data_IF_629021886197
#
_entry.id   IF_629021886197
#
_cell.length_a   1.000
_cell.length_b   1.000
_cell.length_c   1.000
_cell.angle_alpha   90.00
_cell.angle_beta   90.00
_cell.angle_gamma   90.00
#
_symmetry.space_group_name_H-M   'P 1'
#
loop_
_entity.id
_entity.type
_entity.pdbx_description
1 polymer ?
#
# COMPACT_ATOMS: atom_id res chain seq x y z
N UNK A 1 -10.13 -57.32 -37.91
CA UNK A 1 -11.00 -56.41 -36.66
C UNK A 1 -10.48 -55.66 -35.21
N UNK A 2 -9.14 -55.41 -35.07
CA UNK A 2 -8.22 -55.23 -34.10
C UNK A 2 -7.91 -53.71 -34.29
N UNK A 3 -8.17 -52.96 -35.46
CA UNK A 3 -7.71 -51.63 -35.25
C UNK A 3 -9.16 -50.70 -35.44
N UNK A 4 -10.30 -51.07 -35.70
CA UNK A 4 -11.48 -50.30 -35.75
C UNK A 4 -11.65 -50.15 -34.16
N UNK A 5 -11.61 -51.02 -33.28
CA UNK A 5 -11.41 -50.64 -31.62
C UNK A 5 -10.55 -49.81 -30.98
N UNK A 6 -9.66 -50.04 -31.23
CA UNK A 6 -8.31 -48.52 -30.65
C UNK A 6 -8.80 -47.74 -31.34
N UNK A 7 -9.22 -46.96 -32.55
CA UNK A 7 -9.51 -45.65 -32.97
C UNK A 7 -10.71 -45.31 -32.20
N UNK A 8 -11.74 -46.36 -31.86
CA UNK A 8 -12.57 -45.80 -30.35
C UNK A 8 -12.40 -45.67 -29.39
N UNK A 9 -11.99 -46.26 -29.06
CA UNK A 9 -11.15 -46.15 -27.45
C UNK A 9 -9.95 -45.01 -27.33
N UNK A 10 -9.12 -44.42 -28.53
CA UNK A 10 -8.80 -43.12 -28.09
C UNK A 10 -9.43 -42.17 -28.62
N UNK A 11 -10.99 -42.09 -29.19
CA UNK A 11 -12.16 -40.85 -29.04
C UNK A 11 -12.52 -40.24 -28.16
N UNK A 12 -12.19 -41.90 -27.42
CA UNK A 12 -13.62 -41.46 -26.09
C UNK A 12 -12.09 -40.69 -24.83
N UNK A 13 -10.84 -41.45 -25.25
CA UNK A 13 -10.13 -40.72 -23.95
C UNK A 13 -9.97 -38.98 -24.38
N UNK A 14 -10.09 -38.81 -25.60
CA UNK A 14 -9.80 -37.22 -26.23
C UNK A 14 -11.29 -36.53 -25.69
N UNK A 15 -12.27 -36.85 -24.97
CA UNK A 15 -13.25 -36.42 -25.40
C UNK A 15 -13.66 -36.35 -23.63
N UNK A 16 -12.15 -37.11 -22.93
CA UNK A 16 -12.12 -36.61 -21.41
C UNK A 16 -11.10 -35.44 -20.92
N UNK A 17 -10.40 -35.03 -21.65
CA UNK A 17 -9.47 -33.83 -21.44
C UNK A 17 -10.40 -32.56 -21.66
N UNK A 18 -11.36 -32.94 -20.79
CA UNK A 18 -11.84 -31.19 -20.93
C UNK A 18 -10.81 -30.33 -19.74
N UNK A 19 -10.40 -29.04 -20.04
CA UNK A 19 -9.44 -28.31 -18.77
C UNK A 19 -10.33 -28.23 -17.69
N UNK A 20 -10.09 -28.74 -16.90
CA UNK A 20 -11.44 -28.24 -15.47
C UNK A 20 -10.53 -26.98 -15.00
N UNK A 21 -11.76 -25.86 -15.32
CA UNK A 21 -11.68 -24.96 -14.90
C UNK A 21 -12.42 -25.00 -13.87
N UNK A 22 -12.54 -24.68 -12.83
CA UNK A 22 -13.60 -25.14 -11.61
C UNK A 22 -14.33 -23.33 -12.02
N UNK A 23 -15.65 -23.29 -12.40
CA UNK A 23 -16.57 -22.24 -12.46
C UNK A 23 -17.44 -22.47 -11.18
N UNK A 24 -17.01 -21.41 -10.67
CA UNK A 24 -18.01 -21.20 -9.24
C UNK A 24 -19.53 -21.27 -9.74
N UNK A 25 -20.25 -21.36 -8.65
CA UNK A 25 -22.01 -20.96 -8.85
C UNK A 25 -22.66 -21.46 -10.34
N UNK A 26 -22.17 -22.74 -10.76
CA UNK A 26 -23.05 -23.63 -11.58
C UNK A 26 -24.22 -23.61 -11.47
N UNK A 27 -24.46 -24.82 -10.65
CA UNK A 27 -25.37 -25.17 -9.94
C UNK A 27 -26.49 -24.49 -9.29
N UNK A 28 -26.15 -23.26 -8.93
CA UNK A 28 -27.43 -22.28 -8.59
C UNK A 28 -27.59 -20.72 -9.12
N UNK A 29 -27.14 -20.99 -10.25
CA UNK A 29 -27.29 -19.89 -11.12
C UNK A 29 -28.28 -19.88 -11.67
N UNK A 30 -29.10 -18.82 -11.75
CA UNK A 30 -30.57 -18.54 -12.76
C UNK A 30 -30.43 -18.27 -13.62
N UNK A 31 -29.60 -17.61 -14.26
CA UNK A 31 -28.66 -16.60 -15.60
C UNK A 31 -27.61 -17.07 -16.05
N UNK A 32 -27.28 -17.16 -17.28
CA UNK A 32 -25.65 -17.32 -17.90
C UNK A 32 -24.47 -16.28 -17.66
N UNK A 33 -25.43 -14.73 -16.84
CA UNK A 33 -24.66 -13.79 -16.58
C UNK A 33 -24.37 -13.94 -14.42
N UNK A 34 -24.69 -14.57 -14.13
CA UNK A 34 -24.57 -15.55 -12.84
C UNK A 34 -23.76 -16.27 -12.65
N UNK A 35 -23.46 -17.09 -13.40
CA UNK A 35 -22.28 -18.13 -14.04
C UNK A 35 -21.07 -17.63 -13.50
N UNK A 36 -19.94 -17.95 -12.38
CA UNK A 36 -18.81 -17.39 -11.66
C UNK A 36 -19.04 -16.27 -11.31
N UNK A 37 -19.75 -15.47 -10.90
CA UNK A 37 -20.57 -14.77 -9.77
C UNK A 37 -20.80 -15.48 -8.38
N UNK A 38 -20.46 -15.42 -7.13
CA UNK A 38 -21.09 -15.62 -5.88
C UNK A 38 -22.39 -15.40 -5.64
N UNK A 39 -23.49 -16.10 -5.21
CA UNK A 39 -24.65 -15.79 -4.52
C UNK A 39 -24.51 -15.29 -3.81
N UNK A 40 -25.17 -14.18 -2.59
CA UNK A 40 -25.62 -13.80 -1.86
C UNK A 40 -25.75 -14.36 -0.82
N UNK A 41 -26.10 -15.37 -0.51
CA UNK A 41 -26.47 -16.60 0.47
C UNK A 41 -25.01 -17.26 0.61
N UNK A 42 -23.92 -17.40 -0.45
CA UNK A 42 -22.97 -17.82 -0.49
C UNK A 42 -21.73 -16.49 0.11
N UNK A 43 -21.71 -15.42 0.19
CA UNK A 43 -21.62 -14.08 0.07
C UNK A 43 -21.74 -14.32 1.38
N UNK A 44 -22.91 -14.38 2.61
CA UNK A 44 -23.05 -14.37 3.68
C UNK A 44 -22.80 -15.66 4.45
N UNK A 45 -22.53 -16.74 4.10
CA UNK A 45 -21.81 -17.77 4.56
C UNK A 45 -20.29 -17.88 4.59
N UNK A 46 -19.68 -17.12 4.03
CA UNK A 46 -18.25 -16.86 3.82
C UNK A 46 -18.13 -15.61 4.41
N UNK A 47 -17.66 -15.85 5.62
CA UNK A 47 -16.99 -14.51 6.77
C UNK A 47 -15.87 -14.12 6.59
N UNK A 48 -15.87 -13.42 5.12
CA UNK A 48 -14.91 -12.96 4.69
C UNK A 48 -13.61 -11.67 5.33
N UNK A 49 -13.85 -11.59 6.48
CA UNK A 49 -12.93 -10.59 7.48
C UNK A 49 -11.71 -10.89 7.50
N UNK A 50 -10.89 -10.36 7.59
CA UNK A 50 -9.80 -10.44 8.52
C UNK A 50 -9.74 -10.61 9.80
N UNK A 51 -8.60 -11.82 10.26
CA UNK A 51 -9.03 -12.30 11.27
C UNK A 51 -8.65 -11.40 12.81
N UNK A 52 -9.79 -10.78 13.66
CA UNK A 52 -9.23 -9.95 13.96
C UNK A 52 -8.05 -10.32 15.15
N UNK A 53 -7.85 -9.18 15.90
CA UNK A 53 -6.50 -9.28 17.09
C UNK A 53 -6.94 -9.86 18.35
N UNK A 54 -6.79 -11.21 19.01
CA UNK A 54 -6.83 -11.24 20.18
C UNK A 54 -7.03 -9.69 21.10
N UNK A 55 -7.86 -9.83 22.10
CA UNK A 55 -7.55 -8.78 23.63
C UNK A 55 -6.26 -9.21 23.82
N UNK A 56 -5.31 -8.51 24.45
CA UNK A 56 -4.00 -8.76 25.48
C UNK A 56 -4.63 -7.54 26.46
N UNK A 57 -4.49 -7.80 27.35
CA UNK A 57 -4.13 -6.41 28.49
C UNK A 57 -2.74 -6.41 28.46
N UNK A 58 -2.67 -5.22 29.16
CA UNK A 58 -1.12 -4.49 29.35
C UNK A 58 -0.53 -5.21 30.51
N UNK A 59 -1.23 -5.60 31.20
CA UNK A 59 -0.70 -6.51 32.22
C UNK A 59 -0.21 -7.81 31.92
N UNK A 60 -0.44 -8.09 30.96
CA UNK A 60 -0.46 -9.65 30.36
C UNK A 60 1.49 -9.47 29.22
N UNK A 61 1.60 -8.09 29.24
CA UNK A 61 2.77 -7.89 27.95
C UNK A 61 3.56 -7.64 29.57
N UNK A 62 4.88 -9.22 29.27
CA UNK A 62 5.90 -9.14 30.24
C UNK A 62 6.99 -8.21 29.47
N UNK A 63 7.07 -8.15 28.49
CA UNK A 63 7.98 -7.39 27.71
C UNK A 63 7.55 -6.57 26.15
N UNK A 64 7.98 -5.73 25.89
CA UNK A 64 7.59 -5.09 24.43
C UNK A 64 8.38 -4.21 23.97
N UNK A 65 8.76 -4.20 22.30
CA UNK A 65 9.62 -3.38 21.82
C UNK A 65 9.36 -2.98 20.58
N UNK A 66 9.00 -1.68 20.38
CA UNK A 66 8.26 -1.30 18.76
C UNK A 66 9.97 -0.96 18.12
N UNK A 67 9.92 -1.14 17.37
CA UNK A 67 10.61 -0.84 15.82
C UNK A 67 9.86 -0.59 14.57
N UNK A 68 10.52 0.69 14.05
CA UNK A 68 10.29 0.63 12.85
C UNK A 68 11.68 0.29 11.47
N UNK A 69 10.70 -0.68 10.42
CA UNK A 69 11.39 -1.35 9.58
C UNK A 69 11.37 -0.53 8.51
N UNK A 70 12.47 -0.79 7.52
CA UNK A 70 12.42 0.02 5.99
C UNK A 70 12.50 -1.56 4.96
N UNK A 71 11.04 -1.84 4.16
CA UNK A 71 10.72 -2.59 3.23
C UNK A 71 11.03 -2.34 2.28
N UNK A 72 12.44 -2.98 1.60
CA UNK A 72 12.59 -2.33 0.49
C UNK A 72 12.28 -3.38 -0.92
N UNK A 73 11.62 -2.44 -1.71
CA UNK A 73 11.46 -3.15 -2.61
C UNK A 73 11.67 -3.74 -4.06
N UNK A 74 13.17 -3.14 -3.90
CA UNK A 74 14.52 -3.57 -4.92
C UNK A 74 14.53 -5.27 -4.51
N UNK A 75 14.06 -5.75 -3.54
CA UNK A 75 14.50 -6.90 -2.82
C UNK A 75 13.47 -8.29 -3.46
N UNK A 76 13.67 -9.32 -4.29
CA UNK A 76 13.15 -10.65 -5.00
C UNK A 76 12.25 -10.94 -4.25
N UNK A 77 12.34 -10.60 -2.16
CA UNK A 77 11.43 -11.10 -1.46
C UNK A 77 10.16 -10.23 -1.23
N UNK A 78 10.26 -9.06 -2.13
CA UNK A 78 9.31 -7.86 -1.50
C UNK A 78 8.22 -7.23 -3.08
N UNK A 79 8.94 -8.12 -3.99
CA UNK A 79 8.36 -7.89 -5.15
C UNK A 79 6.50 -8.34 -5.26
N UNK A 80 5.83 -8.96 -4.08
CA UNK A 80 4.57 -9.49 -4.14
C UNK A 80 3.91 -7.62 -3.36
N UNK A 81 4.62 -7.20 -2.96
CA UNK A 81 4.39 -5.75 -2.39
C UNK A 81 4.50 -4.36 -3.68
N UNK A 82 5.15 -4.68 -4.80
CA UNK A 82 5.59 -3.88 -5.95
C UNK A 82 4.47 -4.03 -7.03
N UNK A 83 4.88 -5.79 -7.43
CA UNK A 83 4.18 -5.64 -8.59
C UNK A 83 2.12 -5.56 -8.72
N UNK A 84 1.59 -5.63 -9.38
CA UNK A 84 1.82 -5.33 -10.69
C UNK A 84 2.03 -3.42 -11.42
N UNK A 85 3.05 -3.53 -11.73
CA UNK A 85 3.83 -1.87 -12.21
C UNK A 85 2.72 -1.14 -13.19
N UNK A 86 2.30 -2.21 -14.47
CA UNK A 86 1.34 -2.16 -15.46
C UNK A 86 0.39 -1.87 -14.39
N UNK A 87 -1.02 -0.89 -14.82
CA UNK A 87 -2.28 -1.05 -14.88
C UNK A 87 -2.61 -1.85 -16.35
N UNK A 88 -2.86 -3.05 -16.38
CA UNK A 88 -3.77 -3.80 -17.81
C UNK A 88 -5.15 -3.61 -17.50
N UNK A 89 -6.10 -3.38 -18.31
CA UNK A 89 -7.51 -3.34 -18.24
C UNK A 89 -7.87 -4.28 -17.85
N UNK A 90 -7.60 -5.85 -17.62
CA UNK A 90 -8.02 -6.75 -17.42
C UNK A 90 -7.33 -7.31 -15.72
N UNK A 91 -7.23 -6.62 -15.19
CA UNK A 91 -6.24 -6.60 -13.89
C UNK A 91 -7.04 -6.31 -12.47
N UNK A 92 -8.72 -6.11 -12.56
CA UNK A 92 -9.40 -5.27 -11.48
C UNK A 92 -8.87 -6.11 -10.13
N UNK A 93 -8.48 -7.56 -10.62
CA UNK A 93 -8.22 -8.54 -9.12
C UNK A 93 -6.80 -8.36 -7.97
N UNK A 94 -5.74 -7.59 -9.29
CA UNK A 94 -4.78 -8.00 -9.15
C UNK A 94 -4.01 -6.42 -8.77
N UNK A 95 -3.89 -5.80 -8.11
CA UNK A 95 -2.89 -4.24 -7.54
C UNK A 95 -2.05 -4.19 -6.87
N UNK A 96 -0.97 -3.46 -7.51
CA UNK A 96 0.11 -2.79 -6.27
C UNK A 96 -0.33 -2.41 -4.74
N UNK A 97 0.49 -2.68 -3.48
CA UNK A 97 -0.03 -2.22 -2.88
C UNK A 97 -0.22 -1.02 -2.22
N UNK A 98 0.53 -0.21 -3.13
CA UNK A 98 0.03 1.56 -2.67
C UNK A 98 -1.00 1.29 -3.60
N UNK A 99 -1.37 1.76 -4.75
CA UNK A 99 -2.33 1.55 -5.42
C UNK A 99 -3.74 0.87 -4.37
N UNK A 100 -4.25 -0.20 -3.96
CA UNK A 100 -4.83 -0.41 -2.64
C UNK A 100 -4.82 0.17 -2.08
N UNK A 101 -3.66 0.90 -0.96
CA UNK A 101 -4.24 1.76 0.26
C UNK A 101 -4.69 3.32 -0.77
N UNK A 102 -4.41 3.56 -1.71
CA UNK A 102 -4.39 5.20 -2.33
C UNK A 102 -6.00 5.04 -2.85
N UNK A 103 -6.62 3.78 -3.05
CA UNK A 103 -7.81 3.84 -3.52
C UNK A 103 -9.04 3.68 -2.21
N UNK A 104 -8.43 2.94 -1.43
CA UNK A 104 -8.76 2.74 0.00
C UNK A 104 -9.33 3.94 0.85
N UNK A 105 -7.84 4.86 0.34
CA UNK A 105 -7.75 6.38 1.41
C UNK A 105 -9.67 7.40 0.63
N UNK A 106 -9.06 7.31 -0.89
CA UNK A 106 -10.26 7.94 -1.89
C UNK A 106 -11.88 7.22 -1.30
N UNK A 107 -11.91 6.05 -1.43
CA UNK A 107 -13.06 5.89 -0.92
C UNK A 107 -13.59 6.16 0.90
N UNK A 108 -12.26 6.55 1.57
CA UNK A 108 -12.65 6.83 3.24
C UNK A 108 -12.73 8.50 3.15
N UNK A 109 -12.47 9.46 2.37
CA UNK A 109 -12.43 10.83 1.78
C UNK A 109 -13.63 10.59 1.55
N UNK A 110 -14.39 9.71 0.52
CA UNK A 110 -15.89 9.89 -0.35
C UNK A 110 -17.14 10.54 1.19
N UNK A 111 -17.94 11.13 0.74
CA UNK A 111 -19.66 11.66 1.46
C UNK A 111 -19.81 10.00 2.29
N UNK A 112 -19.84 8.67 1.65
CA UNK A 112 -20.42 7.80 2.19
C UNK A 112 -19.40 6.01 1.65
N UNK A 113 -18.10 6.55 3.04
CA UNK A 113 -16.98 5.07 2.94
C UNK A 113 -17.85 3.80 3.06
N UNK A 114 -17.23 2.83 1.78
CA UNK A 114 -17.18 1.28 2.26
C UNK A 114 -16.70 1.05 3.51
N UNK A 115 -17.09 -0.45 3.90
CA UNK A 115 -16.63 -1.48 4.89
C UNK A 115 -14.68 -1.25 4.63
N UNK A 116 -14.42 -1.13 3.54
CA UNK A 116 -13.13 -1.02 3.32
C UNK A 116 -12.53 0.03 2.95
N UNK A 117 -12.90 1.27 3.40
CA UNK A 117 -12.66 2.54 3.19
C UNK A 117 -11.38 2.34 4.71
N UNK A 118 -10.53 3.09 4.25
CA UNK A 118 -9.26 3.74 5.61
C UNK A 118 -9.70 5.08 6.00
N UNK A 119 -9.85 5.51 6.91
CA UNK A 119 -9.76 6.71 7.72
C UNK A 119 -9.58 7.29 8.90
N UNK A 120 -8.35 6.48 9.05
CA UNK A 120 -7.28 6.74 10.26
C UNK A 120 -5.24 7.07 9.54
N UNK A 121 -5.51 8.33 8.86
CA UNK A 121 -4.18 8.89 8.32
C UNK A 121 -3.34 9.54 9.35
N UNK A 122 -2.26 9.11 9.03
CA UNK A 122 -1.57 10.46 9.88
C UNK A 122 -0.28 10.62 9.30
N UNK A 123 0.21 11.82 9.57
CA UNK A 123 1.53 12.72 9.00
C UNK A 123 2.73 12.24 9.12
N UNK A 124 2.67 11.52 10.91
CA UNK A 124 3.59 11.23 11.73
C UNK A 124 3.74 10.22 11.91
N UNK A 125 4.67 9.16 12.10
CA UNK A 125 4.88 7.31 12.71
C UNK A 125 4.36 7.84 13.86
N UNK A 126 4.34 8.70 14.96
CA UNK A 126 3.62 8.69 16.54
C UNK A 126 2.19 8.42 16.19
N UNK A 127 1.54 8.57 15.09
CA UNK A 127 0.02 8.78 15.35
C UNK A 127 -0.83 9.78 15.94
N UNK A 128 0.07 10.91 16.35
CA UNK A 128 -0.29 11.63 17.43
C UNK A 128 -1.95 12.97 16.21
N UNK A 129 -1.56 13.27 15.76
CA UNK A 129 -2.20 13.94 14.42
C UNK A 129 -2.81 13.33 13.46
N UNK A 130 -4.10 13.21 13.87
CA UNK A 130 -4.79 12.30 12.87
C UNK A 130 -5.24 13.66 11.91
N UNK A 131 -5.40 13.09 10.59
CA UNK A 131 -6.13 13.89 9.17
C UNK A 131 -6.93 14.57 9.57
N UNK A 132 -7.60 15.66 9.85
CA UNK A 132 -8.72 16.22 10.36
C UNK A 132 -9.49 16.22 8.86
N UNK A 133 -8.86 15.94 7.76
CA UNK A 133 -9.68 15.79 6.41
C UNK A 133 -9.42 14.81 5.36
N UNK A 134 -9.13 13.52 6.54
CA UNK A 134 -10.30 12.26 5.80
C UNK A 134 -9.06 11.87 4.86
N UNK A 135 -8.07 11.74 4.93
CA UNK A 135 -7.12 11.77 3.48
C UNK A 135 -6.73 12.68 2.77
N UNK A 136 -7.44 13.27 2.72
CA UNK A 136 -7.44 14.40 1.28
C UNK A 136 -6.42 15.40 1.01
N UNK A 137 -5.88 15.50 2.47
CA UNK A 137 -4.87 16.35 2.47
C UNK A 137 -3.25 15.06 2.03
N UNK A 138 -3.19 13.82 2.51
CA UNK A 138 -2.01 12.71 2.05
C UNK A 138 -2.63 12.82 0.36
N UNK A 139 -3.74 12.69 -0.40
CA UNK A 139 -3.76 12.56 -1.31
C UNK A 139 -3.21 13.84 -2.15
N UNK A 140 -3.33 15.02 -1.72
CA UNK A 140 -3.08 16.29 -2.24
C UNK A 140 -1.63 16.38 -2.52
N UNK A 141 -0.98 15.58 -1.70
CA UNK A 141 0.55 15.68 -1.41
C UNK A 141 0.79 14.61 -2.17
N UNK A 142 0.47 13.64 -3.06
CA UNK A 142 0.75 13.05 -4.05
C UNK A 142 0.52 13.67 -5.51
N UNK A 143 -0.30 14.38 -5.71
CA UNK A 143 0.07 15.60 -7.05
C UNK A 143 0.71 16.22 -6.58
N UNK A 144 1.64 16.49 -8.01
CA UNK A 144 2.29 18.04 -7.95
C UNK A 144 1.36 18.89 -9.12
N UNK A 145 1.26 20.16 -9.37
CA UNK A 145 0.78 20.81 -10.55
C UNK A 145 1.28 21.85 -10.41
N UNK A 146 2.00 22.15 -11.43
CA UNK A 146 2.60 23.73 -12.46
C UNK A 146 2.34 23.67 -13.65
N UNK A 147 2.60 25.28 -14.07
CA UNK A 147 3.03 25.78 -15.31
C UNK A 147 4.42 25.66 -15.60
N UNK A 148 4.52 25.04 -17.25
CA UNK A 148 5.22 24.82 -17.86
C UNK A 148 6.08 26.36 -17.99
N UNK A 149 7.50 26.47 -18.16
CA UNK A 149 7.89 27.56 -18.15
C UNK A 149 7.26 28.60 -19.55
N UNK A 150 6.82 27.42 -20.20
CA UNK A 150 6.30 27.92 -21.94
C UNK A 150 4.91 28.44 -21.86
N UNK A 151 4.29 28.76 -20.51
CA UNK A 151 3.04 29.12 -20.37
C UNK A 151 3.17 30.60 -19.25
N UNK A 152 4.15 30.72 -18.64
CA UNK A 152 4.52 31.79 -18.45
C UNK A 152 4.65 33.00 -19.09
N UNK A 153 4.82 33.75 -20.19
CA UNK A 153 4.07 34.34 -21.22
C UNK A 153 3.09 34.84 -21.37
N UNK A 154 2.10 33.70 -20.90
CA UNK A 154 0.87 33.66 -21.18
C UNK A 154 0.32 34.80 -20.10
N UNK A 155 0.51 34.09 -18.76
CA UNK A 155 0.67 34.70 -17.34
C UNK A 155 0.54 36.26 -16.94
N UNK A 156 1.84 36.31 -18.30
CA UNK A 156 2.72 37.67 -18.26
C UNK A 156 2.05 38.75 -18.88
N UNK A 157 0.92 38.48 -19.92
CA UNK A 157 0.52 39.31 -20.71
C UNK A 157 -0.84 39.68 -20.07
N UNK A 158 -1.81 38.61 -18.97
CA UNK A 158 -2.81 39.24 -17.98
C UNK A 158 -1.93 39.82 -16.73
N UNK A 159 -0.84 40.11 -16.74
CA UNK A 159 -0.60 40.86 -15.14
C UNK A 159 -0.47 39.69 -14.19
N UNK A 160 -0.38 38.38 -14.44
CA UNK A 160 -0.19 37.26 -13.75
C UNK A 160 1.34 37.51 -13.16
N UNK A 161 2.18 38.32 -12.32
CA UNK A 161 3.60 38.55 -12.53
C UNK A 161 3.45 37.76 -11.06
N UNK A 162 4.57 36.69 -10.73
CA UNK A 162 5.30 36.58 -9.76
C UNK A 162 5.07 35.33 -8.89
N UNK A 163 5.44 34.61 -8.27
CA UNK A 163 5.44 32.93 -7.43
C UNK A 163 3.69 32.82 -6.87
N UNK A 164 3.65 33.91 -6.25
CA UNK A 164 2.67 33.83 -5.09
C UNK A 164 1.15 34.00 -6.11
N UNK A 165 1.14 34.69 -7.34
CA UNK A 165 0.33 34.71 -7.91
C UNK A 165 -0.19 33.36 -8.92
N UNK A 166 1.11 33.10 -9.44
CA UNK A 166 1.24 31.83 -9.86
C UNK A 166 0.50 30.65 -9.33
N UNK A 167 1.49 30.69 -7.89
CA UNK A 167 0.46 29.79 -6.93
C UNK A 167 -1.15 29.89 -6.51
N UNK A 168 -1.81 31.01 -6.38
CA UNK A 168 -3.10 31.33 -6.22
C UNK A 168 -3.85 30.64 -7.70
N UNK A 169 -2.86 30.65 -8.84
CA UNK A 169 -3.73 30.29 -10.11
C UNK A 169 -3.74 28.72 -9.85
N UNK A 170 -2.55 28.26 -9.45
CA UNK A 170 -2.32 26.73 -9.11
C UNK A 170 -3.33 26.41 -8.39
N UNK A 171 -3.71 27.02 -7.76
CA UNK A 171 -4.91 26.76 -5.82
C UNK A 171 -5.96 26.69 -6.61
N UNK A 172 -6.70 27.83 -7.77
CA UNK A 172 -7.66 28.22 -8.12
C UNK A 172 -7.99 26.68 -9.17
N UNK A 173 -6.95 26.27 -10.14
CA UNK A 173 -7.04 25.48 -10.97
C UNK A 173 -7.49 23.75 -10.06
N UNK A 174 -6.91 23.57 -9.02
CA UNK A 174 -7.02 22.53 -8.29
C UNK A 174 -8.46 22.28 -7.76
N UNK A 175 -9.45 23.57 -7.54
CA UNK A 175 -9.96 23.55 -6.82
C UNK A 175 -11.51 23.67 -7.76
N UNK A 176 -11.31 23.78 -9.50
CA UNK A 176 -11.88 24.09 -10.28
C UNK A 176 -12.40 25.20 -10.42
N UNK A 177 -12.52 26.29 -9.94
CA UNK A 177 -13.22 27.75 -9.59
C UNK A 177 -12.61 28.76 -10.81
N UNK A 178 -11.82 28.47 -11.73
CA UNK A 178 -10.45 29.65 -12.30
C UNK A 178 -11.74 30.03 -13.19
N UNK A 179 -12.94 29.68 -13.98
CA UNK A 179 -13.32 29.93 -14.55
C UNK A 179 -14.45 31.53 -14.05
N UNK A 180 -14.29 31.33 -12.87
CA UNK A 180 -14.74 32.73 -11.96
C UNK A 180 -13.89 34.10 -11.37
N UNK A 181 -12.49 33.74 -11.95
CA UNK A 181 -11.60 34.49 -11.28
C UNK A 181 -10.81 34.91 -12.68
N UNK A 182 -10.84 34.46 -13.57
CA UNK A 182 -9.87 34.62 -14.67
C UNK A 182 -10.84 34.48 -16.23
N UNK A 183 -10.81 35.72 -17.08
CA UNK A 183 -11.35 35.88 -18.26
C UNK A 183 -11.32 34.04 -18.69
N UNK A 184 -12.14 33.50 -19.42
CA UNK A 184 -12.05 32.09 -19.91
C UNK A 184 -10.93 32.15 -21.49
N UNK A 185 -10.81 33.46 -22.13
CA UNK A 185 -9.43 33.23 -22.94
C UNK A 185 -8.12 32.89 -22.15
N UNK A 186 -8.07 33.33 -21.14
CA UNK A 186 -6.60 32.89 -20.53
C UNK A 186 -6.57 31.52 -20.22
N UNK A 187 -8.13 30.63 -19.38
CA UNK A 187 -8.12 29.62 -19.06
C UNK A 187 -7.42 28.44 -20.30
N UNK A 188 -8.36 28.71 -21.43
CA UNK A 188 -8.31 27.73 -22.65
C UNK A 188 -6.56 27.81 -22.99
N UNK A 189 -6.18 29.01 -23.31
CA UNK A 189 -4.57 29.26 -23.15
C UNK A 189 -3.84 28.49 -22.51
N UNK A 190 -4.12 28.57 -21.45
CA UNK A 190 -2.60 28.19 -20.31
C UNK A 190 -3.50 26.52 -19.59
N UNK A 191 -4.33 26.11 -20.62
CA UNK A 191 -4.84 24.34 -19.91
C UNK A 191 -4.08 23.92 -20.83
N UNK A 192 -3.32 23.77 -21.82
CA UNK A 192 -2.19 22.75 -22.49
C UNK A 192 -0.84 23.07 -21.72
N UNK A 193 -0.60 24.28 -20.84
CA UNK A 193 0.59 24.52 -20.30
C UNK A 193 0.68 24.03 -19.02
N UNK A 194 -0.63 23.52 -17.94
CA UNK A 194 -0.81 22.50 -16.97
C UNK A 194 -0.50 21.63 -16.71
N UNK A 195 0.70 21.25 -16.15
CA UNK A 195 1.07 19.81 -15.87
C UNK A 195 0.08 19.70 -14.67
N UNK A 196 0.26 18.43 -14.51
CA UNK A 196 -0.11 17.49 -13.22
C UNK A 196 0.73 16.31 -13.45
N UNK A 197 1.71 16.06 -11.96
CA UNK A 197 2.41 14.96 -11.80
C UNK A 197 2.08 14.35 -11.15
N UNK A 198 1.40 13.13 -11.00
CA UNK A 198 0.92 12.26 -9.86
C UNK A 198 1.92 10.98 -9.28
N UNK A 199 1.94 10.44 -8.19
CA UNK A 199 2.86 9.56 -7.67
C UNK A 199 2.28 8.09 -7.54
N UNK A 200 2.67 7.00 -8.87
CA UNK A 200 2.44 5.71 -8.59
C UNK A 200 3.07 5.12 -8.26
N UNK A 201 2.36 3.92 -8.27
CA UNK A 201 2.97 2.38 -7.63
C UNK A 201 4.34 2.14 -8.20
N UNK A 202 5.00 2.61 -9.12
CA UNK A 202 5.89 2.61 -9.79
C UNK A 202 7.38 3.24 -9.13
N UNK A 203 6.69 4.83 -8.72
CA UNK A 203 7.79 5.95 -8.07
C UNK A 203 8.07 5.38 -6.41
N UNK A 204 7.32 4.35 -6.00
CA UNK A 204 7.59 3.90 -4.30
C UNK A 204 8.74 3.25 -4.17
N UNK A 205 9.73 3.48 -3.98
CA UNK A 205 11.08 2.97 -3.66
C UNK A 205 11.01 1.86 -2.60
N UNK A 206 10.27 2.21 -1.29
CA UNK A 206 10.17 1.15 0.04
C UNK A 206 8.79 1.48 0.82
N UNK A 207 8.57 0.56 1.49
CA UNK A 207 7.48 1.02 2.80
C UNK A 207 8.41 0.70 4.45
N UNK A 208 8.10 2.17 4.71
CA UNK A 208 8.53 1.89 6.56
C UNK A 208 7.16 1.79 7.03
N UNK A 209 7.50 0.73 7.87
CA UNK A 209 6.79 -0.42 9.13
C UNK A 209 6.80 0.25 10.28
N UNK A 210 6.05 0.66 11.04
CA UNK A 210 5.76 0.47 12.10
C UNK A 210 5.21 -0.63 13.08
N UNK A 211 5.66 -1.63 13.43
CA UNK A 211 5.18 -2.47 14.44
C UNK A 211 5.85 -2.60 16.02
N UNK A 212 5.48 -3.78 16.75
CA UNK A 212 5.76 -3.82 18.11
C UNK A 212 5.61 -5.29 18.28
N UNK A 213 7.27 -5.87 18.42
CA UNK A 213 7.48 -7.25 19.19
C UNK A 213 6.76 -7.33 20.86
N UNK A 214 5.92 -7.92 20.97
CA UNK A 214 5.48 -8.43 22.50
C UNK A 214 5.49 -9.48 22.68
N UNK A 215 5.87 -9.92 24.08
CA UNK A 215 6.19 -11.48 25.10
C UNK A 215 5.06 -11.86 25.53
N UNK A 216 3.74 -12.11 25.13
CA UNK A 216 2.51 -12.69 25.93
C UNK A 216 2.77 -13.75 26.98
N UNK A 217 2.30 -13.17 28.45
CA UNK A 217 2.68 -14.38 29.19
C UNK A 217 1.49 -15.77 29.54
N UNK A 218 0.30 -15.17 28.96
CA UNK A 218 -0.52 -15.96 28.95
C UNK A 218 -0.27 -17.66 28.08
N UNK A 219 -0.05 -17.10 26.61
CA UNK A 219 0.37 -17.43 25.37
C UNK A 219 1.67 -18.32 25.76
N UNK A 220 2.67 -17.41 26.60
CA UNK A 220 4.09 -17.62 25.99
C UNK A 220 4.99 -17.84 24.84
N UNK A 221 4.29 -17.01 24.03
CA UNK A 221 4.91 -16.63 22.66
C UNK A 221 5.16 -15.11 22.29
N UNK A 222 6.31 -14.85 21.93
CA UNK A 222 6.73 -13.56 21.14
C UNK A 222 5.57 -13.28 20.22
N UNK A 223 5.20 -12.23 20.02
CA UNK A 223 3.99 -12.12 18.60
C UNK A 223 4.50 -10.70 18.40
N UNK A 224 4.58 -10.74 17.04
CA UNK A 224 4.71 -9.22 16.59
C UNK A 224 2.99 -8.68 16.12
N UNK A 225 2.99 -7.33 16.42
CA UNK A 225 1.86 -6.78 15.98
C UNK A 225 2.42 -5.73 15.10
N UNK A 226 1.34 -5.55 13.95
CA UNK A 226 1.79 -4.41 12.96
C UNK A 226 1.29 -2.81 13.40
N UNK A 227 1.66 -2.06 13.63
CA UNK A 227 0.90 -0.87 13.78
C UNK A 227 0.52 0.33 12.32
N UNK A 228 1.55 0.38 11.70
CA UNK A 228 1.23 1.57 10.96
C UNK A 228 1.86 0.86 9.91
N UNK A 229 1.86 1.55 8.36
CA UNK A 229 2.33 1.43 7.38
C UNK A 229 2.76 2.96 6.51
N UNK A 230 3.77 3.29 5.98
CA UNK A 230 3.80 4.16 5.08
C UNK A 230 4.37 4.35 3.43
N UNK A 231 3.98 4.67 2.81
CA UNK A 231 4.86 4.50 1.38
C UNK A 231 5.74 5.54 1.60
N UNK A 232 6.60 5.52 0.58
CA UNK A 232 8.07 6.12 0.66
C UNK A 232 8.99 6.29 -0.79
N UNK A 233 8.96 6.94 -1.49
CA UNK A 233 8.88 7.43 -3.11
C UNK A 233 9.59 8.44 -3.21
N UNK A 234 9.49 8.90 -4.56
CA UNK A 234 10.55 10.35 -5.05
C UNK A 234 9.61 11.69 -4.46
N UNK A 235 10.19 12.58 -4.26
CA UNK A 235 9.54 13.72 -4.62
C UNK A 235 8.78 13.93 -5.76
N UNK A 236 7.57 14.47 -5.37
CA UNK A 236 6.40 14.89 -7.19
C UNK A 236 6.89 16.21 -7.22
N UNK A 237 7.68 17.11 -7.02
CA UNK A 237 8.11 17.98 -7.51
C UNK A 237 9.32 17.89 -8.13
N UNK A 238 10.13 16.93 -7.41
CA UNK A 238 11.49 16.35 -8.32
C UNK A 238 11.04 15.40 -9.50
N UNK A 239 10.26 15.27 -9.46
CA UNK A 239 9.90 13.55 -10.14
C UNK A 239 9.80 14.03 -12.25
N UNK A 240 10.54 13.29 -12.45
CA UNK A 240 11.17 13.26 -13.77
C UNK A 240 12.34 14.76 -13.84
N UNK A 241 12.87 15.01 -13.12
CA UNK A 241 14.02 15.94 -13.09
C UNK A 241 15.07 15.57 -13.18
N UNK A 242 16.57 15.81 -13.91
CA UNK A 242 17.26 15.34 -13.20
C UNK A 242 18.26 15.66 -11.75
N UNK A 243 17.17 16.27 -10.80
CA UNK A 243 17.73 16.98 -9.51
C UNK A 243 17.66 15.89 -8.76
N UNK A 244 18.91 15.17 -7.76
CA UNK A 244 19.02 14.24 -6.87
C UNK A 244 18.06 14.46 -5.84
N UNK A 245 17.02 13.75 -5.57
CA UNK A 245 15.89 13.73 -4.58
C UNK A 245 15.89 12.84 -3.45
N UNK A 246 15.68 13.20 -1.72
CA UNK A 246 15.56 12.52 -0.91
C UNK A 246 14.17 12.29 -1.09
N UNK A 247 13.97 10.58 -0.91
CA UNK A 247 12.59 10.03 -1.00
C UNK A 247 11.93 10.41 0.46
N UNK A 248 10.90 10.76 0.08
CA UNK A 248 9.83 11.38 1.44
C UNK A 248 8.59 10.73 1.35
N UNK A 249 8.56 10.04 3.14
CA UNK A 249 7.12 9.08 3.73
C UNK A 249 6.11 10.08 3.22
N UNK A 250 4.94 9.79 2.21
CA UNK A 250 4.30 10.39 1.87
C UNK A 250 2.57 10.86 3.43
N UNK A 251 2.84 10.00 3.33
CA UNK A 251 1.35 9.41 4.85
C UNK A 251 1.76 8.31 5.57
N UNK A 252 1.37 7.85 7.27
CA UNK A 252 1.54 7.49 7.87
C UNK A 252 -0.40 6.23 8.30
N UNK A 253 -0.44 5.06 7.94
CA UNK A 253 -2.12 4.84 7.72
C UNK A 253 -1.46 3.68 9.34
N UNK A 254 -2.89 3.81 9.85
CA UNK A 254 -2.83 2.68 11.04
C UNK A 254 -3.88 1.35 10.55
N UNK A 255 -3.07 0.43 11.05
CA UNK A 255 -2.48 -0.88 10.06
C UNK A 255 -3.98 -1.64 10.16
N UNK A 256 -4.54 -1.60 11.80
CA UNK A 256 -5.66 -2.37 12.06
C UNK A 256 -7.26 -1.28 11.29
N UNK A 257 -7.03 -0.25 10.91
CA UNK A 257 -8.26 0.27 10.12
C UNK A 257 -8.13 -0.26 8.53
N UNK A 258 -6.59 -0.74 7.92
CA UNK A 258 -6.55 -0.94 6.77
C UNK A 258 -6.71 -2.23 6.41
N UNK A 259 -7.04 -2.75 7.26
CA UNK A 259 -7.22 -4.24 7.16
C UNK A 259 -8.51 -5.01 6.64
N UNK A 260 -9.49 -4.59 6.28
CA UNK A 260 -10.91 -4.82 5.79
C UNK A 260 -9.78 -4.50 4.13
N UNK A 261 -9.66 -3.38 4.02
CA UNK A 261 -9.09 -2.87 1.95
C UNK A 261 -7.88 -4.27 2.08
N UNK A 262 -7.04 -4.47 2.95
CA UNK A 262 -5.68 -5.24 2.69
C UNK A 262 -6.21 -6.37 2.58
N UNK A 263 -7.62 -7.02 3.46
CA UNK A 263 -7.43 -8.41 3.22
C UNK A 263 -8.70 -8.95 2.01
N UNK A 264 -9.30 -7.82 1.75
CA UNK A 264 -9.74 -8.19 -0.21
C UNK A 264 -9.04 -8.10 -1.05
N UNK A 265 -8.08 -7.15 -0.85
CA UNK A 265 -6.72 -7.31 -1.95
C UNK A 265 -5.98 -8.21 -1.85
N UNK A 266 -5.84 -9.05 -3.23
CA UNK A 266 -5.37 -10.50 -3.57
C UNK A 266 -3.70 -10.33 -3.94
N UNK A 267 -2.67 -10.75 -3.38
CA UNK A 267 -1.28 -10.53 -3.96
C UNK A 267 -0.79 -11.74 -5.08
N UNK A 268 0.31 -11.34 -5.67
CA UNK A 268 0.75 -12.41 -6.96
C UNK A 268 1.41 -13.42 -6.45
N UNK A 269 1.03 -14.38 -5.75
CA UNK A 269 1.60 -15.76 -5.47
C UNK A 269 2.01 -16.42 -6.99
N UNK A 270 3.43 -16.66 -7.05
CA UNK A 270 4.63 -16.66 -7.54
C UNK A 270 4.29 -17.92 -8.17
N UNK A 271 4.01 -19.38 -6.88
CA UNK A 271 4.69 -20.26 -6.53
C UNK A 271 2.51 -21.43 -6.87
N UNK A 272 1.71 -20.52 -6.59
CA UNK A 272 0.60 -21.22 -6.75
C UNK A 272 -0.63 -19.99 -7.51
N UNK A 273 -0.42 -19.48 -8.37
CA UNK A 273 -1.62 -18.61 -8.94
C UNK A 273 -2.96 -18.95 -8.64
N UNK A 274 -3.35 -19.75 -7.98
CA UNK A 274 -4.81 -20.30 -8.04
C UNK A 274 -5.11 -19.77 -6.48
N UNK A 275 -4.46 -20.05 -5.45
CA UNK A 275 -4.42 -19.94 -4.18
C UNK A 275 -3.82 -18.45 -4.01
N UNK A 276 -4.02 -17.20 -4.18
CA UNK A 276 -3.83 -16.01 -4.22
C UNK A 276 -4.10 -15.83 -2.56
N UNK A 277 -2.75 -15.38 -2.19
CA UNK A 277 -2.70 -14.74 -0.44
C UNK A 277 -3.09 -13.25 -0.60
N UNK A 278 -3.75 -12.55 1.05
CA UNK A 278 -4.06 -11.62 0.84
C UNK A 278 -3.09 -10.76 1.15
N UNK A 279 -3.20 -8.86 1.10
CA UNK A 279 -2.05 -8.04 1.76
C UNK A 279 -1.91 -8.23 3.08
N UNK A 280 -3.04 -8.27 3.81
CA UNK A 280 -3.31 -8.64 5.31
C UNK A 280 -2.44 -9.73 5.66
N UNK A 281 -2.37 -10.71 5.04
CA UNK A 281 -2.05 -11.85 5.28
C UNK A 281 -0.80 -12.17 5.31
N UNK A 282 -0.21 -11.52 4.61
CA UNK A 282 1.24 -11.08 3.63
C UNK A 282 1.91 -10.44 4.79
N UNK A 283 1.44 -9.37 4.99
CA UNK A 283 2.06 -8.43 6.34
C UNK A 283 1.93 -8.84 7.40
N UNK A 284 0.56 -9.52 8.02
CA UNK A 284 0.51 -10.44 9.84
C UNK A 284 1.39 -11.27 9.83
N UNK A 285 1.61 -12.21 8.57
CA UNK A 285 2.50 -13.25 8.39
C UNK A 285 4.38 -12.93 8.24
N UNK A 286 4.36 -11.59 8.28
CA UNK A 286 5.48 -11.18 7.97
C UNK A 286 6.31 -11.80 6.63
N UNK A 287 5.77 -11.78 5.72
CA UNK A 287 6.18 -12.61 4.25
C UNK A 287 7.10 -11.56 3.53
N UNK A 288 7.43 -10.95 4.19
CA UNK A 288 8.17 -9.97 3.50
C UNK A 288 9.82 -9.30 4.11
N UNK A 289 11.04 -9.09 3.41
CA UNK A 289 12.36 -8.56 4.33
C UNK A 289 12.20 -6.90 4.85
N UNK A 290 12.76 -7.10 5.71
CA UNK A 290 12.61 -5.61 6.16
C UNK A 290 14.26 -5.33 6.89
N UNK A 291 14.76 -4.41 6.88
CA UNK A 291 15.84 -3.83 7.92
C UNK A 291 15.42 -2.86 8.62
N UNK A 292 15.58 -2.66 10.33
CA UNK A 292 15.53 -2.13 11.35
C UNK A 292 15.96 -0.80 11.12
N UNK A 293 15.43 0.56 11.01
CA UNK A 293 16.07 1.65 10.85
C UNK A 293 16.07 2.74 12.37
N UNK A 294 15.07 2.69 12.89
CA UNK A 294 14.52 3.08 14.46
C UNK A 294 14.18 2.31 15.19
N UNK A 295 14.59 2.31 16.70
CA UNK A 295 13.99 1.81 17.62
C UNK A 295 13.63 2.44 18.80
N UNK A 296 12.20 2.28 19.74
CA UNK A 296 12.11 2.88 21.17
C UNK A 296 13.26 2.67 21.61
N UNK A 297 13.83 4.35 22.45
CA UNK A 297 14.09 4.06 23.06
C UNK A 297 14.63 5.30 23.88
N UNK A 298 14.85 5.66 25.26
CA UNK A 298 15.28 6.85 25.84
C UNK A 298 15.26 7.76 25.78
N UNK A 299 16.33 7.92 24.43
CA UNK A 299 16.92 9.23 24.04
C UNK A 299 16.02 9.58 22.54
N UNK A 300 14.77 9.12 22.92
CA UNK A 300 13.45 9.74 22.33
C UNK A 300 13.82 8.87 20.64
N UNK A 301 13.43 7.90 20.26
CA UNK A 301 13.29 7.32 19.39
C UNK A 301 14.31 7.94 18.13
N UNK A 302 15.49 7.73 18.40
CA UNK A 302 16.74 8.34 17.66
C UNK A 302 16.86 6.96 16.57
N UNK A 303 17.06 7.43 15.26
CA UNK A 303 17.68 6.76 13.77
C UNK A 303 18.72 6.59 13.90
N UNK A 304 18.98 4.94 13.80
CA UNK A 304 20.05 4.25 13.49
C UNK A 304 21.49 5.31 12.99
N UNK A 305 20.92 5.89 11.42
CA UNK A 305 21.94 7.05 11.01
C UNK A 305 21.78 8.41 12.08
N UNK A 306 21.23 8.99 12.85
CA UNK A 306 21.73 9.88 13.60
C UNK A 306 22.59 9.70 14.47
N UNK A 307 23.15 8.45 14.88
CA UNK A 307 24.31 8.28 15.55
C UNK A 307 25.76 7.33 15.30
N UNK A 308 24.89 6.09 14.42
CA UNK A 308 26.08 5.82 13.30
C UNK A 308 26.14 6.77 11.99
N UNK A 309 26.75 7.65 11.94
CA UNK A 309 26.67 8.46 10.56
C UNK A 309 28.15 8.70 9.32
N UNK A 310 27.76 7.87 8.11
CA UNK A 310 28.05 8.06 7.25
C UNK A 310 29.05 6.57 7.09
N UNK A 311 28.33 5.36 7.79
CA UNK A 311 28.51 3.99 7.37
C UNK A 311 27.35 3.52 7.20
N UNK A 312 27.26 2.44 5.81
CA UNK A 312 25.82 2.17 5.66
C UNK A 312 26.33 0.51 6.14
N UNK A 313 27.28 -0.09 6.37
CA UNK A 313 27.93 -1.62 7.10
C UNK A 313 27.39 -1.08 8.46
N UNK A 314 27.75 -0.35 9.04
CA UNK A 314 28.10 -0.30 10.47
C UNK A 314 26.38 0.23 11.05
N UNK A 315 25.55 0.71 10.20
CA UNK A 315 24.42 1.04 10.32
C UNK A 315 23.73 -0.68 10.47
N UNK A 316 24.01 -1.08 9.64
CA UNK A 316 22.93 -2.53 8.96
C UNK A 316 23.55 -3.63 10.15
N UNK A 317 24.98 -3.80 10.41
CA UNK A 317 25.26 -4.37 12.04
C UNK A 317 24.66 -4.30 13.39
N UNK A 318 24.25 -2.60 13.22
CA UNK A 318 23.46 -2.02 14.38
C UNK A 318 21.87 -3.05 14.13
N UNK A 319 21.49 -2.60 12.75
CA UNK A 319 20.16 -3.31 12.66
C UNK A 319 19.80 -4.89 13.10
N UNK A 320 20.93 -5.69 12.85
CA UNK A 320 20.70 -6.91 13.19
C UNK A 320 21.41 -7.00 14.33
N UNK A 321 22.17 -6.79 14.82
CA UNK A 321 22.34 -6.15 16.36
C UNK A 321 20.94 -6.16 17.34
N UNK A 322 20.25 -5.20 17.04
CA UNK A 322 18.72 -5.14 17.36
C UNK A 322 17.93 -5.99 17.23
N UNK A 323 17.66 -7.15 15.88
CA UNK A 323 17.11 -7.84 15.89
C UNK A 323 17.59 -9.50 16.69
N UNK A 324 18.93 -9.70 16.89
CA UNK A 324 19.18 -10.45 17.46
C UNK A 324 19.24 -10.42 19.05
N UNK A 325 18.91 -8.90 19.70
CA UNK A 325 18.38 -9.26 21.14
C UNK A 325 17.12 -9.22 21.12
N UNK A 326 16.32 -8.59 20.14
CA UNK A 326 14.89 -9.71 20.11
C UNK A 326 14.86 -11.13 20.52
N UNK A 327 15.74 -11.71 19.07
CA UNK A 327 15.91 -13.08 19.35
C UNK A 327 16.30 -13.88 20.54
N UNK A 328 17.24 -13.18 21.22
CA UNK A 328 18.15 -13.62 22.92
C UNK A 328 16.89 -13.57 23.71
N UNK A 329 15.52 -12.75 23.54
CA UNK A 329 15.25 -12.33 24.56
C UNK A 329 14.12 -13.25 24.07
N UNK A 330 13.70 -13.86 22.96
CA UNK A 330 12.41 -15.05 22.92
C UNK A 330 13.21 -16.28 23.75
N UNK A 331 14.82 -16.50 23.04
CA UNK A 331 15.40 -18.00 23.58
C UNK A 331 15.55 -17.74 25.00
N UNK A 332 15.69 -16.84 25.66
CA UNK A 332 15.64 -16.51 27.35
C UNK A 332 14.01 -17.15 27.79
N UNK A 333 13.31 -16.67 27.15
CA UNK A 333 12.15 -17.33 27.62
C UNK A 333 11.81 -18.65 27.78
N UNK A 334 12.64 -19.34 26.57
CA UNK A 334 12.10 -20.92 26.51
C UNK A 334 12.64 -21.62 27.21
N UNK A 335 14.02 -21.32 27.91
CA UNK A 335 15.06 -21.71 28.29
C UNK A 335 14.83 -21.65 30.28
N UNK A 336 13.72 -21.21 30.28
CA UNK A 336 13.23 -21.44 31.93
C UNK A 336 11.62 -21.85 31.75
#
# INVERSE_FOLDING_TARGET
>A
MKFKAFKLSLLFLVLFAGKAFSQANILNAKTPKEVGVMTEDEKSGNNDKPLEYGYIGDRDVLWAKTIWEKVDLKQKVNFPLYYPTQETMFSDSRKPLFQVLVEAIEDGASENPSEFAITQIYGSDYFREEDQYKGQKALNQLKYTRIIDAGLPILDEYGIVGTEQQDLYIERYKEGTLEQHYPADLVERLDFFVETTEISARDISYYHIKGMWYFDKIQGEMRYRLLGIAPVGDDVRTKGTNVASTPVEYFWIWFPDARNALHKAKVLNKDNSAKPISFDHLLNSRRFNAVIYKTENEYGDRKIQEYIQNDAMMQLLEADRIKEEIRNFELDMWNH
#
